data_IF_809518867955
#
_entry.id   IF_809518867955
#
_cell.length_a   1.000
_cell.length_b   1.000
_cell.length_c   1.000
_cell.angle_alpha   90.00
_cell.angle_beta   90.00
_cell.angle_gamma   90.00
#
_symmetry.space_group_name_H-M   'P 1'
#
loop_
_entity.id
_entity.type
_entity.pdbx_description
1 polymer ?
#
# COMPACT_ATOMS: atom_id res chain seq x y z
N UNK A 1 -9.35 -6.83 31.00
CA UNK A 1 -9.29 -8.40 30.78
C UNK A 1 -8.25 -8.87 30.90
N UNK A 2 -7.83 -10.08 31.50
CA UNK A 2 -6.73 -11.08 31.49
C UNK A 2 -6.42 -11.42 30.30
N UNK A 3 -5.71 -10.96 29.58
CA UNK A 3 -5.13 -11.89 28.27
C UNK A 3 -3.56 -12.46 28.59
N UNK A 4 -4.07 -14.20 28.48
CA UNK A 4 -3.16 -14.59 28.77
C UNK A 4 -1.55 -14.82 27.82
N UNK A 5 -1.81 -14.58 26.72
CA UNK A 5 -1.23 -14.21 25.10
C UNK A 5 -1.91 -14.41 24.03
N UNK A 6 -0.92 -14.26 22.93
CA UNK A 6 -1.69 -13.92 21.53
C UNK A 6 -1.22 -15.45 20.89
N UNK A 7 -2.50 -15.45 20.10
CA UNK A 7 -2.22 -16.93 19.46
C UNK A 7 -2.52 -16.03 17.85
N UNK A 8 -1.04 -16.50 16.96
CA UNK A 8 -1.22 -16.06 15.44
C UNK A 8 -2.21 -17.28 14.75
N UNK A 9 -2.81 -17.06 14.41
CA UNK A 9 -3.52 -18.50 13.73
C UNK A 9 -3.34 -17.67 11.92
N UNK A 10 -2.28 -18.29 11.13
CA UNK A 10 -1.81 -17.65 9.90
C UNK A 10 -2.91 -18.53 9.27
N UNK A 11 -3.91 -17.28 8.42
CA UNK A 11 -4.81 -18.37 7.70
C UNK A 11 -4.97 -17.25 6.51
N UNK A 12 -4.32 -16.72 6.09
CA UNK A 12 -4.82 -15.53 5.12
C UNK A 12 -4.19 -14.25 4.98
N UNK A 13 -3.25 -13.21 4.40
CA UNK A 13 -3.13 -12.04 5.11
C UNK A 13 -3.21 -11.37 3.14
N UNK A 14 -4.19 -10.25 3.54
CA UNK A 14 -4.07 -9.49 2.60
C UNK A 14 -3.13 -8.06 2.97
N UNK A 15 -2.43 -7.63 3.70
CA UNK A 15 -1.82 -6.66 4.66
C UNK A 15 -0.78 -6.19 3.70
N UNK A 16 -0.43 -4.84 3.83
CA UNK A 16 1.36 -4.58 2.90
C UNK A 16 2.14 -4.67 3.47
N UNK A 17 3.43 -4.46 2.95
CA UNK A 17 4.30 -4.74 3.79
C UNK A 17 5.06 -3.79 5.04
N UNK A 18 4.25 -2.71 4.80
CA UNK A 18 4.11 -1.37 6.31
C UNK A 18 3.61 -1.53 7.03
N UNK A 19 2.29 -2.55 7.00
CA UNK A 19 1.67 -2.75 8.18
C UNK A 19 1.76 -4.01 8.87
N UNK A 20 2.66 -5.56 7.90
CA UNK A 20 3.04 -6.10 8.83
C UNK A 20 4.60 -5.70 9.76
N UNK A 21 5.01 -4.48 8.80
CA UNK A 21 6.08 -4.38 9.95
C UNK A 21 5.76 -3.64 11.02
N UNK A 22 4.41 -3.08 11.04
CA UNK A 22 3.76 -2.56 12.28
C UNK A 22 3.41 -2.98 13.25
N UNK A 23 2.54 -3.85 12.55
CA UNK A 23 2.04 -5.39 13.91
C UNK A 23 3.61 -6.03 14.21
N UNK A 24 4.21 -6.61 13.83
CA UNK A 24 5.72 -6.98 14.14
C UNK A 24 6.36 -6.34 14.82
N UNK A 25 6.42 -4.87 15.13
CA UNK A 25 7.01 -4.06 15.85
C UNK A 25 6.10 -4.30 17.13
N UNK A 26 4.91 -3.98 17.44
CA UNK A 26 3.60 -4.20 18.30
C UNK A 26 3.79 -5.44 18.97
N UNK A 27 3.93 -6.89 18.19
CA UNK A 27 4.31 -7.83 18.80
C UNK A 27 5.39 -8.24 19.60
N UNK A 28 6.75 -7.60 19.33
CA UNK A 28 7.89 -7.02 20.22
C UNK A 28 7.60 -6.10 21.63
N UNK A 29 6.91 -5.46 20.74
CA UNK A 29 6.61 -4.78 22.21
C UNK A 29 5.53 -5.52 23.28
N UNK A 30 4.64 -6.32 22.65
CA UNK A 30 3.68 -6.77 23.85
C UNK A 30 4.21 -8.61 24.68
N UNK A 31 6.20 -8.74 23.49
CA UNK A 31 6.83 -9.56 24.47
C UNK A 31 7.52 -9.08 25.78
N UNK A 32 7.81 -7.63 25.77
CA UNK A 32 8.05 -7.46 27.10
C UNK A 32 7.09 -7.57 27.95
N UNK A 33 5.96 -7.54 27.68
CA UNK A 33 4.68 -7.76 29.25
C UNK A 33 4.98 -9.74 29.62
N UNK A 34 6.09 -10.31 29.36
CA UNK A 34 5.84 -11.30 29.50
C UNK A 34 5.38 -12.42 29.56
N UNK A 35 4.20 -12.40 28.38
CA UNK A 35 3.15 -13.52 27.72
C UNK A 35 3.50 -13.84 26.76
N UNK A 36 3.23 -15.14 26.11
CA UNK A 36 3.30 -15.56 25.32
C UNK A 36 2.80 -15.37 22.95
N UNK A 37 3.58 -15.35 22.82
CA UNK A 37 3.00 -15.37 21.61
C UNK A 37 2.80 -16.62 20.77
N UNK A 38 2.05 -17.40 20.70
CA UNK A 38 2.58 -18.52 19.29
C UNK A 38 1.95 -18.60 18.05
N UNK A 39 2.54 -19.06 17.32
CA UNK A 39 1.94 -18.79 15.97
C UNK A 39 1.54 -20.44 15.31
N UNK A 40 0.77 -20.45 14.10
CA UNK A 40 0.33 -21.88 13.61
C UNK A 40 -0.77 -21.88 12.83
N UNK A 41 0.48 -22.26 11.22
CA UNK A 41 -0.23 -22.72 10.05
C UNK A 41 -0.72 -23.72 9.70
N UNK A 42 -1.26 -24.34 8.98
CA UNK A 42 -1.46 -25.21 8.32
C UNK A 42 -0.49 -25.23 6.37
N UNK A 43 -0.22 -23.97 6.28
CA UNK A 43 0.61 -23.24 5.22
C UNK A 43 0.92 -21.78 5.39
N UNK A 44 2.47 -21.51 5.81
CA UNK A 44 2.68 -20.32 5.34
C UNK A 44 2.99 -19.41 4.18
N UNK A 45 2.31 -18.64 3.72
CA UNK A 45 2.57 -17.44 2.66
C UNK A 45 3.93 -17.02 3.44
N UNK A 46 4.59 -16.36 2.62
CA UNK A 46 6.10 -15.26 2.72
C UNK A 46 5.15 -14.45 3.92
N UNK A 47 4.70 -13.75 3.76
CA UNK A 47 3.46 -12.66 4.83
C UNK A 47 3.32 -12.79 5.85
N UNK A 48 3.00 -14.07 6.09
CA UNK A 48 2.16 -14.66 7.20
C UNK A 48 3.39 -15.10 8.32
N UNK A 49 5.15 -16.12 7.75
CA UNK A 49 5.70 -16.12 7.94
C UNK A 49 7.15 -15.32 8.56
N UNK A 50 7.07 -13.98 8.19
CA UNK A 50 6.91 -12.86 8.15
C UNK A 50 6.31 -12.28 9.48
N UNK A 51 5.54 -12.53 9.62
CA UNK A 51 4.70 -11.94 11.33
C UNK A 51 4.67 -12.67 12.41
N UNK A 52 4.60 -14.33 11.62
CA UNK A 52 4.87 -15.15 12.31
C UNK A 52 5.95 -15.21 13.08
N UNK A 53 7.28 -15.40 12.72
CA UNK A 53 8.38 -15.16 13.02
C UNK A 53 9.39 -14.73 14.16
N UNK A 54 8.23 -13.90 14.74
CA UNK A 54 8.56 -13.11 15.92
C UNK A 54 8.04 -14.03 17.48
N UNK A 55 7.02 -14.77 16.98
CA UNK A 55 6.40 -15.71 17.99
C UNK A 55 7.43 -16.50 18.65
N UNK A 56 7.54 -16.78 19.47
CA UNK A 56 8.32 -17.69 20.92
C UNK A 56 8.05 -19.39 20.28
N UNK A 57 7.00 -19.27 19.71
CA UNK A 57 6.87 -20.62 18.85
C UNK A 57 6.31 -20.54 17.55
N UNK A 58 6.76 -21.17 16.41
CA UNK A 58 6.69 -20.79 15.02
C UNK A 58 6.07 -22.57 14.79
N UNK A 59 4.74 -23.21 14.81
CA UNK A 59 4.29 -24.45 14.63
C UNK A 59 3.79 -24.26 13.18
N UNK A 60 3.93 -25.82 12.82
CA UNK A 60 3.51 -25.58 11.03
C UNK A 60 2.95 -27.54 11.15
N UNK A 61 1.90 -27.27 10.24
CA UNK A 61 1.22 -28.67 10.02
C UNK A 61 2.34 -29.62 9.56
N UNK A 62 2.45 -30.78 10.00
CA UNK A 62 3.38 -32.18 9.85
C UNK A 62 3.50 -32.29 8.32
N UNK A 63 2.66 -31.85 7.45
CA UNK A 63 2.49 -31.86 5.83
C UNK A 63 2.26 -30.29 5.48
N UNK A 64 2.45 -29.37 5.74
CA UNK A 64 2.85 -28.26 5.73
C UNK A 64 4.05 -27.72 5.33
N UNK A 65 3.81 -26.29 4.74
CA UNK A 65 5.25 -25.79 3.78
C UNK A 65 5.57 -24.57 4.31
N UNK A 66 6.29 -23.81 4.16
CA UNK A 66 6.54 -22.44 3.70
C UNK A 66 6.82 -21.66 2.48
N UNK A 67 6.64 -20.48 2.24
CA UNK A 67 5.81 -19.84 0.95
C UNK A 67 7.25 -18.66 1.13
N UNK A 68 8.96 -18.99 0.80
CA UNK A 68 9.38 -18.08 1.27
C UNK A 68 10.26 -18.01 0.05
N UNK A 69 10.48 -16.76 -0.84
CA UNK A 69 11.33 -16.53 -2.03
C UNK A 69 11.43 -15.12 -2.86
N UNK A 70 11.59 -14.42 -1.80
CA UNK A 70 11.71 -13.10 -1.93
C UNK A 70 10.38 -12.11 -2.92
N UNK A 71 11.02 -11.03 -3.07
CA UNK A 71 9.74 -10.20 -3.96
C UNK A 71 10.32 -10.27 -5.31
N UNK A 72 8.97 -10.37 -6.15
CA UNK A 72 8.84 -10.21 -7.38
C UNK A 72 7.59 -9.34 -8.32
N UNK A 73 8.20 -8.58 -9.23
CA UNK A 73 7.60 -7.46 -9.87
C UNK A 73 7.48 -8.13 -11.45
N UNK A 74 6.37 -8.47 -11.76
CA UNK A 74 5.78 -8.66 -13.27
C UNK A 74 4.65 -8.08 -13.38
N UNK A 75 5.09 -7.03 -14.69
CA UNK A 75 4.00 -6.04 -15.62
C UNK A 75 3.91 -6.97 -16.41
N UNK A 76 2.59 -6.84 -16.72
CA UNK A 76 1.48 -7.05 -18.26
C UNK A 76 1.83 -5.71 -19.19
N UNK A 77 2.47 -6.26 -20.20
CA UNK A 77 2.51 -5.02 -21.41
C UNK A 77 1.19 -5.60 -22.52
N UNK A 78 0.51 -4.11 -22.54
CA UNK A 78 -0.83 -4.68 -23.08
C UNK A 78 -0.61 -3.87 -25.09
N UNK A 79 0.44 -3.43 -25.16
CA UNK A 79 0.70 -2.64 -26.21
C UNK A 79 0.56 -3.83 -27.43
N UNK A 80 0.84 -4.71 -27.34
CA UNK A 80 0.56 -5.84 -28.65
C UNK A 80 -0.79 -5.95 -29.05
N UNK A 81 -1.44 -6.33 -27.54
CA UNK A 81 -2.81 -6.73 -27.62
C UNK A 81 -3.63 -5.30 -28.57
N UNK A 82 -3.69 -4.02 -28.23
CA UNK A 82 -3.28 -2.64 -28.61
C UNK A 82 -3.13 -2.60 -30.42
N UNK A 83 -2.06 -3.23 -30.64
CA UNK A 83 -2.10 -2.90 -31.89
C UNK A 83 -2.68 -3.90 -32.59
N UNK A 84 -2.85 -4.65 -32.73
CA UNK A 84 -3.92 -6.07 -32.80
C UNK A 84 -5.25 -5.68 -32.66
N UNK A 85 -5.79 -4.71 -32.05
CA UNK A 85 -7.37 -4.03 -32.17
C UNK A 85 -7.28 -2.67 -32.44
N UNK A 86 -5.55 -2.41 -33.10
CA UNK A 86 -6.17 -1.25 -33.67
C UNK A 86 -6.30 0.20 -33.01
N UNK A 87 -5.86 0.52 -31.78
CA UNK A 87 -6.34 0.98 -30.65
C UNK A 87 -4.93 1.39 -30.64
N UNK A 88 -4.71 2.98 -30.09
CA UNK A 88 -3.62 3.74 -29.94
C UNK A 88 -3.72 4.62 -28.73
N UNK A 89 -2.59 4.38 -27.78
CA UNK A 89 -2.63 5.30 -26.51
C UNK A 89 -1.66 6.25 -26.94
N UNK A 90 -2.58 7.49 -26.78
CA UNK A 90 -1.50 8.86 -26.77
C UNK A 90 -1.24 9.26 -25.07
N UNK A 91 -0.03 9.27 -25.04
CA UNK A 91 0.71 9.69 -23.59
C UNK A 91 1.05 11.04 -23.91
N UNK A 92 0.52 11.39 -22.66
CA UNK A 92 1.66 12.88 -21.81
C UNK A 92 2.01 12.53 -20.66
N UNK A 93 3.38 12.79 -20.64
CA UNK A 93 4.15 12.63 -19.32
C UNK A 93 5.13 13.26 -19.18
N UNK A 94 5.64 13.74 -17.73
CA UNK A 94 6.83 14.77 -17.65
C UNK A 94 7.67 13.65 -17.10
N UNK A 95 8.87 13.77 -17.66
CA UNK A 95 10.17 12.84 -16.42
C UNK A 95 10.19 11.20 -17.23
N UNK A 96 11.26 11.07 -16.96
CA UNK A 96 11.69 9.46 -17.40
C UNK A 96 11.47 8.70 -16.66
N UNK A 97 10.93 9.13 -15.15
CA UNK A 97 10.41 7.60 -13.81
C UNK A 97 8.60 7.69 -13.42
N UNK A 98 8.37 8.50 -14.32
CA UNK A 98 6.86 8.03 -14.75
C UNK A 98 6.52 6.73 -15.45
N UNK A 99 6.78 6.01 -14.97
CA UNK A 99 6.31 4.42 -15.99
C UNK A 99 5.03 3.70 -15.91
N UNK A 100 4.23 4.22 -15.06
CA UNK A 100 2.97 4.06 -15.30
C UNK A 100 2.13 3.61 -16.37
N UNK A 101 2.73 4.65 -17.43
CA UNK A 101 2.13 4.17 -18.51
C UNK A 101 2.73 3.38 -19.70
N UNK A 102 4.04 2.79 -19.39
CA UNK A 102 4.76 2.30 -20.20
C UNK A 102 4.05 0.78 -20.62
N UNK A 103 2.87 -0.18 -19.46
CA UNK A 103 2.20 -1.08 -20.32
C UNK A 103 1.10 -1.37 -21.29
N UNK A 104 1.33 0.37 -21.74
CA UNK A 104 0.42 0.58 -23.43
C UNK A 104 1.06 1.11 -24.17
N UNK A 105 2.19 1.47 -23.98
CA UNK A 105 3.22 2.45 -24.85
C UNK A 105 4.61 1.35 -25.33
N UNK A 106 5.21 0.49 -24.41
CA UNK A 106 5.85 -0.46 -24.66
C UNK A 106 5.93 -1.93 -24.62
N UNK A 107 6.67 -3.17 -25.02
CA UNK A 107 6.64 -4.29 -24.98
C UNK A 107 7.41 -4.50 -24.03
N UNK A 108 7.88 -4.24 -23.03
CA UNK A 108 8.57 -4.16 -21.92
C UNK A 108 9.22 -2.75 -20.86
N UNK A 109 9.76 -3.08 -19.78
CA UNK A 109 10.21 -2.32 -18.94
C UNK A 109 11.19 -1.54 -19.45
N UNK A 110 11.24 -0.13 -19.48
CA UNK A 110 12.70 0.81 -19.80
C UNK A 110 13.45 0.76 -18.90
N UNK A 111 14.86 0.55 -18.84
CA UNK A 111 15.84 0.36 -18.08
C UNK A 111 15.52 1.61 -16.46
N UNK A 112 14.83 2.61 -16.88
CA UNK A 112 14.82 3.46 -15.61
C UNK A 112 13.51 2.90 -14.81
N UNK A 113 12.41 2.22 -15.45
CA UNK A 113 11.45 1.74 -14.91
C UNK A 113 12.33 0.25 -14.31
N UNK A 114 13.13 -0.66 -14.85
CA UNK A 114 13.90 -1.34 -14.04
C UNK A 114 14.65 -0.78 -12.53
N UNK A 115 15.56 -0.10 -12.99
CA UNK A 115 16.10 0.45 -12.22
C UNK A 115 15.35 1.34 -10.70
N UNK A 116 14.28 1.85 -10.88
CA UNK A 116 13.23 2.45 -9.79
C UNK A 116 12.86 1.80 -9.14
N UNK A 117 11.93 -0.05 -9.94
CA UNK A 117 11.70 -0.79 -9.25
C UNK A 117 12.48 -1.82 -8.26
N UNK A 118 13.96 -1.75 -8.59
CA UNK A 118 14.50 -2.22 -7.64
C UNK A 118 15.43 -1.29 -6.52
N UNK A 119 15.15 -0.21 -6.83
CA UNK A 119 15.34 0.71 -5.85
C UNK A 119 14.79 0.89 -4.56
N UNK A 120 13.65 0.30 -4.90
CA UNK A 120 12.77 0.17 -3.55
C UNK A 120 12.42 -1.27 -3.12
N UNK A 121 12.64 -2.54 -4.11
CA UNK A 121 12.39 -3.74 -3.82
C UNK A 121 13.31 -4.20 -3.08
N UNK A 122 14.58 -3.89 -3.46
CA UNK A 122 16.30 -4.42 -2.56
C UNK A 122 16.21 -3.97 -1.28
N UNK A 123 15.86 -2.60 -0.73
CA UNK A 123 15.71 -2.12 0.75
C UNK A 123 14.59 -2.72 1.34
N UNK A 124 13.54 -3.15 0.93
CA UNK A 124 12.32 -3.31 1.32
C UNK A 124 12.44 -5.00 1.53
N UNK A 125 13.17 -5.96 0.74
CA UNK A 125 13.80 -7.00 1.18
C UNK A 125 14.67 -7.33 2.13
N UNK A 126 15.85 -6.35 2.09
CA UNK A 126 16.65 -6.39 2.74
C UNK A 126 16.57 -6.02 4.40
N UNK A 127 15.41 -5.02 4.58
CA UNK A 127 14.68 -4.68 6.11
C UNK A 127 14.16 -5.98 6.20
N UNK A 128 13.07 -6.56 5.59
CA UNK A 128 12.44 -7.83 6.02
C UNK A 128 13.42 -9.10 6.49
N UNK A 129 14.10 -9.22 5.85
CA UNK A 129 15.33 -10.11 6.46
C UNK A 129 16.14 -10.14 7.11
N UNK A 130 16.58 -8.56 7.93
CA UNK A 130 17.20 -8.39 8.90
C UNK A 130 16.60 -8.49 9.96
N UNK A 131 14.68 -8.11 9.69
CA UNK A 131 14.24 -8.76 11.09
C UNK A 131 13.82 -9.81 11.50
N UNK A 132 13.88 -10.49 9.84
CA UNK A 132 13.86 -12.05 10.56
C UNK A 132 14.63 -12.71 11.02
N UNK A 133 15.94 -12.85 10.39
CA UNK A 133 17.36 -12.68 11.18
C UNK A 133 17.23 -12.61 12.67
N UNK A 134 16.90 -11.40 12.91
CA UNK A 134 16.79 -11.03 14.10
C UNK A 134 15.66 -11.99 15.11
N UNK A 135 14.70 -12.61 14.18
CA UNK A 135 13.80 -13.48 15.26
C UNK A 135 14.28 -14.77 15.20
N UNK A 136 14.62 -15.08 14.58
CA UNK A 136 14.97 -16.62 14.23
C UNK A 136 16.46 -16.98 14.14
N UNK A 137 17.40 -15.93 14.94
CA UNK A 137 18.82 -15.90 14.85
C UNK A 137 19.38 -16.53 13.22
N UNK A 138 18.83 -16.58 12.58
CA UNK A 138 19.44 -17.19 11.21
C UNK A 138 20.43 -15.82 10.35
N UNK A 139 21.09 -16.53 9.93
CA UNK A 139 21.98 -15.05 9.11
C UNK A 139 21.00 -14.43 7.94
N UNK A 140 21.29 -12.97 7.70
CA UNK A 140 20.60 -12.32 6.46
C UNK A 140 21.24 -13.28 4.96
N UNK A 141 22.39 -13.76 5.21
CA UNK A 141 23.01 -14.90 3.93
C UNK A 141 22.33 -16.13 3.76
N UNK A 142 22.03 -16.95 5.18
CA UNK A 142 21.32 -18.02 5.01
C UNK A 142 19.98 -17.69 4.82
N UNK A 143 19.48 -16.67 5.21
CA UNK A 143 17.87 -16.94 4.80
C UNK A 143 17.75 -15.80 2.99
N UNK A 144 18.86 -15.48 2.67
CA UNK A 144 18.94 -15.07 1.27
C UNK A 144 18.91 -16.13 0.54
N UNK A 145 20.00 -17.21 0.67
CA UNK A 145 19.66 -18.61 0.16
C UNK A 145 18.79 -19.51 0.41
N UNK A 146 18.40 -19.46 1.28
CA UNK A 146 16.72 -19.65 1.51
C UNK A 146 15.57 -19.67 0.50
N UNK A 147 15.46 -18.09 0.48
CA UNK A 147 14.70 -17.71 -0.63
C UNK A 147 15.11 -18.27 -2.24
N UNK A 148 16.33 -18.65 -2.16
CA UNK A 148 16.81 -18.86 -3.33
C UNK A 148 16.69 -20.25 -4.00
N UNK A 149 15.97 -21.44 -2.59
CA UNK A 149 15.15 -22.89 -2.43
C UNK A 149 13.65 -22.72 -2.85
N UNK A 150 13.17 -23.49 -3.61
CA UNK A 150 11.58 -23.49 -3.50
C UNK A 150 11.51 -24.32 -2.33
N UNK A 151 11.48 -23.33 -1.31
CA UNK A 151 10.61 -24.50 0.19
C UNK A 151 9.64 -24.72 0.63
N UNK A 152 8.84 -24.34 -0.22
CA UNK A 152 7.58 -25.01 -0.60
C UNK A 152 7.54 -26.69 -1.11
N UNK A 153 8.76 -27.13 -1.49
CA UNK A 153 8.99 -28.27 -1.71
C UNK A 153 9.34 -29.37 -0.80
N UNK A 154 9.96 -28.55 -0.03
CA UNK A 154 11.26 -28.95 1.28
C UNK A 154 10.19 -29.94 2.62
N UNK A 155 10.19 -31.04 2.44
CA UNK A 155 9.77 -31.56 3.87
C UNK A 155 9.55 -30.65 5.09
N UNK A 156 8.93 -30.90 5.73
CA UNK A 156 8.68 -30.33 7.07
C UNK A 156 9.69 -30.26 8.48
N UNK A 157 9.90 -31.20 7.93
CA UNK A 157 10.86 -31.55 9.06
C UNK A 157 12.40 -31.11 8.85
N UNK A 158 12.56 -30.70 7.86
CA UNK A 158 13.73 -29.96 7.65
C UNK A 158 14.15 -28.35 7.75
N UNK A 159 12.55 -28.13 7.40
CA UNK A 159 12.54 -26.84 8.08
C UNK A 159 12.97 -26.66 9.75
N UNK A 160 12.38 -27.21 10.57
CA UNK A 160 12.73 -27.67 11.58
C UNK A 160 14.20 -27.40 11.78
N UNK A 161 15.05 -28.07 11.15
CA UNK A 161 16.60 -28.20 11.12
C UNK A 161 17.56 -26.79 10.71
N UNK A 162 16.86 -26.50 9.47
CA UNK A 162 16.87 -25.13 9.10
C UNK A 162 16.55 -23.80 10.36
N UNK A 163 15.97 -24.61 11.18
CA UNK A 163 15.16 -23.13 12.08
C UNK A 163 14.07 -22.05 11.28
N UNK A 164 13.46 -22.24 10.71
CA UNK A 164 12.85 -21.80 10.60
C UNK A 164 11.26 -22.25 11.29
N UNK A 165 11.14 -23.45 11.67
CA UNK A 165 9.87 -23.52 12.86
C UNK A 165 10.40 -24.35 13.91
N UNK A 166 9.64 -23.91 14.89
CA UNK A 166 9.90 -24.61 15.90
C UNK A 166 9.78 -26.01 16.40
N UNK A 167 8.54 -26.23 15.62
CA UNK A 167 7.96 -28.02 16.04
C UNK A 167 6.63 -28.14 14.97
N UNK A 168 6.53 -29.17 14.63
CA UNK A 168 5.31 -29.58 13.82
C UNK A 168 4.37 -30.34 14.94
N UNK A 169 2.85 -29.78 14.41
CA UNK A 169 1.47 -30.34 15.28
C UNK A 169 0.29 -30.04 13.88
N UNK A 170 -0.35 -31.10 14.39
CA UNK A 170 -1.47 -30.94 13.90
C UNK A 170 -2.61 -29.91 14.34
N UNK A 171 -3.69 -29.01 13.86
CA UNK A 171 -4.47 -27.84 14.45
C UNK A 171 -4.63 -28.51 15.76
N UNK A 172 -5.69 -29.61 16.09
CA UNK A 172 -6.22 -30.44 17.31
C UNK A 172 -4.74 -30.64 18.37
N UNK A 173 -3.77 -30.99 17.81
CA UNK A 173 -2.72 -30.96 18.98
C UNK A 173 -2.22 -29.27 19.50
N UNK A 174 -2.15 -28.54 18.61
CA UNK A 174 -1.90 -26.94 18.71
C UNK A 174 -2.96 -26.64 19.61
N UNK A 175 -4.29 -27.05 19.70
CA UNK A 175 -5.31 -26.40 20.72
C UNK A 175 -4.93 -26.84 22.17
N UNK A 176 -4.84 -28.23 22.09
CA UNK A 176 -4.75 -29.19 22.96
C UNK A 176 -3.00 -28.14 24.03
N UNK A 177 -2.18 -27.85 23.04
CA UNK A 177 -0.90 -27.12 23.71
C UNK A 177 -1.26 -25.94 24.04
N UNK A 178 -2.35 -25.27 23.81
CA UNK A 178 -2.32 -23.81 24.23
C UNK A 178 -3.49 -23.93 25.57
N UNK A 179 -4.50 -25.00 25.63
CA UNK A 179 -5.33 -25.31 26.56
C UNK A 179 -4.13 -25.35 28.03
N UNK A 180 -2.95 -26.48 27.65
CA UNK A 180 -2.46 -26.56 28.57
C UNK A 180 -1.46 -25.73 29.18
N UNK A 181 -0.90 -24.70 28.35
CA UNK A 181 -0.24 -23.41 28.76
C UNK A 181 -1.31 -22.85 29.28
N UNK A 182 -2.72 -22.22 29.25
CA UNK A 182 -3.33 -21.54 29.65
C UNK A 182 -4.01 -21.95 31.31
N UNK A 183 -3.69 -23.41 30.91
CA UNK A 183 -4.32 -24.06 32.74
C UNK A 183 -5.78 -24.10 32.31
N UNK A 184 -6.40 -24.38 31.17
CA UNK A 184 -8.26 -24.88 30.84
C UNK A 184 -7.66 -26.82 30.83
N UNK A 185 -8.54 -27.09 31.57
CA UNK A 185 -9.01 -28.55 30.89
C UNK A 185 -9.19 -29.27 29.52
N UNK A 186 -8.93 -30.42 29.17
CA UNK A 186 -8.86 -30.60 28.25
C UNK A 186 -10.27 -30.54 27.55
N UNK A 187 -11.39 -31.01 28.20
CA UNK A 187 -12.36 -31.20 27.99
C UNK A 187 -13.46 -29.62 27.97
N UNK A 188 -12.72 -28.39 28.51
CA UNK A 188 -12.86 -27.03 27.98
C UNK A 188 -13.04 -26.75 27.14
N UNK A 189 -13.47 -25.28 26.57
CA UNK A 189 -13.52 -24.54 25.47
C UNK A 189 -12.33 -23.86 25.38
N UNK A 190 -11.37 -23.30 24.47
CA UNK A 190 -10.33 -22.25 24.72
C UNK A 190 -11.23 -21.26 24.39
N UNK A 191 -11.26 -20.26 24.97
CA UNK A 191 -11.85 -18.89 24.97
C UNK A 191 -10.74 -17.94 23.85
N UNK A 192 -11.12 -17.50 22.79
CA UNK A 192 -9.78 -16.61 22.11
C UNK A 192 -10.98 -14.94 22.00
N UNK A 193 -10.14 -14.18 22.46
CA UNK A 193 -11.00 -12.66 21.81
C UNK A 193 -10.31 -12.23 20.83
N UNK A 194 -11.30 -12.39 19.96
CA UNK A 194 -10.39 -11.39 18.70
C UNK A 194 -10.01 -9.62 18.54
N UNK A 195 -9.26 -9.42 17.94
CA UNK A 195 -8.96 -7.93 18.02
C UNK A 195 -9.97 -6.94 17.71
N UNK A 196 -10.88 -7.09 17.44
CA UNK A 196 -11.97 -6.04 17.16
C UNK A 196 -12.11 -6.29 18.99
N UNK A 197 -13.03 -7.35 19.56
CA UNK A 197 -13.37 -7.83 21.03
C UNK A 197 -12.37 -6.80 21.87
N UNK A 198 -11.37 -6.99 21.72
CA UNK A 198 -10.16 -6.12 22.50
C UNK A 198 -10.22 -4.78 22.23
N UNK A 199 -10.76 -4.48 21.00
CA UNK A 199 -10.11 -3.10 21.02
C UNK A 199 -11.72 -2.25 20.71
N UNK A 200 -12.89 -2.90 21.14
CA UNK A 200 -13.55 -2.63 21.94
C UNK A 200 -13.94 -2.33 23.41
N UNK A 201 -13.02 -2.98 24.05
CA UNK A 201 -13.29 -2.47 25.29
C UNK A 201 -13.22 -1.45 25.59
N UNK A 202 -14.05 -0.57 26.24
CA UNK A 202 -14.61 0.54 26.65
C UNK A 202 -13.51 1.24 27.67
N UNK A 203 -12.43 2.20 26.99
CA UNK A 203 -11.65 2.85 28.25
C UNK A 203 -12.23 3.50 28.95
N UNK A 204 -11.97 3.92 30.19
CA UNK A 204 -12.53 4.46 30.62
C UNK A 204 -12.77 5.79 29.97
N UNK A 205 -13.80 6.95 30.26
CA UNK A 205 -14.34 8.34 29.54
C UNK A 205 -12.99 9.09 29.44
N UNK A 206 -12.34 9.35 28.73
CA UNK A 206 -11.40 10.50 28.45
C UNK A 206 -12.25 11.63 28.37
N UNK A 207 -11.68 12.31 29.98
CA UNK A 207 -12.26 13.63 30.11
C UNK A 207 -11.85 15.15 29.51
N UNK A 208 -10.76 14.57 28.58
CA UNK A 208 -10.20 15.75 27.90
C UNK A 208 -10.81 16.53 26.91
N UNK A 209 -11.07 17.82 27.00
CA UNK A 209 -11.46 18.76 25.99
C UNK A 209 -11.10 18.68 24.64
N UNK A 210 -9.39 18.63 25.00
CA UNK A 210 -8.95 18.62 23.49
C UNK A 210 -8.70 17.92 22.69
N UNK A 211 -8.62 17.90 21.77
CA UNK A 211 -9.31 16.50 20.90
C UNK A 211 -7.51 16.39 19.79
N UNK A 212 -7.82 15.21 19.23
CA UNK A 212 -6.72 14.66 18.01
C UNK A 212 -7.55 14.62 17.05
N UNK A 213 -7.91 15.08 15.83
CA UNK A 213 -8.51 14.25 14.50
C UNK A 213 -8.07 13.48 13.63
N UNK A 214 -8.42 12.66 13.67
CA UNK A 214 -7.35 11.13 12.94
C UNK A 214 -8.25 11.26 11.99
N UNK A 215 -7.68 11.09 10.68
CA UNK A 215 -8.61 11.69 9.65
C UNK A 215 -7.94 10.57 8.02
N UNK A 216 -8.55 9.55 7.73
CA UNK A 216 -7.90 8.61 7.09
C UNK A 216 -8.04 8.76 5.61
N UNK A 217 -6.94 8.07 4.43
CA UNK A 217 -7.07 8.71 3.15
C UNK A 217 -6.51 7.65 2.60
N UNK A 218 -7.71 6.71 1.90
CA UNK A 218 -7.42 5.33 1.44
C UNK A 218 -7.96 5.14 0.34
N UNK A 219 -7.14 4.23 -0.53
CA UNK A 219 -7.66 4.19 -1.53
C UNK A 219 -6.87 5.14 -2.41
N UNK A 220 -7.97 4.95 -4.09
CA UNK A 220 -7.48 5.59 -5.17
C UNK A 220 -8.21 7.43 -4.93
N UNK A 221 -7.74 8.06 -5.30
CA UNK A 221 -8.40 9.30 -4.91
C UNK A 221 -9.00 9.85 -6.35
N UNK A 222 -10.69 9.95 -6.14
CA UNK A 222 -11.49 10.09 -6.93
C UNK A 222 -11.61 9.16 -8.03
N UNK A 223 -10.95 7.66 -7.66
CA UNK A 223 -10.89 6.98 -8.74
C UNK A 223 -12.26 6.10 -9.36
N UNK A 224 -13.16 6.28 -8.47
CA UNK A 224 -14.36 5.32 -9.12
C UNK A 224 -14.58 4.28 -7.78
N UNK A 225 -13.67 3.90 -6.80
CA UNK A 225 -13.53 2.94 -5.94
C UNK A 225 -14.52 3.53 -5.18
N UNK A 226 -15.43 2.32 -4.68
CA UNK A 226 -16.25 2.12 -3.07
C UNK A 226 -15.82 2.44 -2.08
N UNK A 227 -14.42 1.94 -2.24
CA UNK A 227 -13.36 2.16 -0.21
C UNK A 227 -12.29 3.24 -0.94
N UNK A 228 -12.71 4.13 -1.76
CA UNK A 228 -11.61 5.01 -2.29
C UNK A 228 -11.69 6.69 -1.51
N UNK A 229 -10.78 7.67 -1.64
CA UNK A 229 -11.08 8.66 -1.34
C UNK A 229 -12.25 9.51 -2.38
N UNK A 230 -13.25 10.23 -1.44
CA UNK A 230 -13.79 10.92 -2.11
C UNK A 230 -13.07 11.86 -2.10
N UNK A 231 -12.96 12.85 -2.72
CA UNK A 231 -12.08 14.17 -2.35
C UNK A 231 -13.44 14.81 -1.39
N UNK A 232 -14.36 15.60 -2.11
CA UNK A 232 -15.35 16.39 -1.86
C UNK A 232 -15.79 16.35 -0.41
N UNK A 233 -16.13 14.78 0.62
CA UNK A 233 -15.98 14.28 1.36
C UNK A 233 -14.98 14.65 2.26
N UNK A 234 -13.87 14.45 2.08
CA UNK A 234 -13.04 14.32 2.89
C UNK A 234 -12.66 16.07 2.75
N UNK A 235 -12.56 16.98 2.12
CA UNK A 235 -12.54 18.83 1.79
C UNK A 235 -13.31 19.09 3.15
N UNK A 236 -15.14 18.44 3.30
CA UNK A 236 -15.84 18.55 3.98
C UNK A 236 -15.62 17.92 5.58
N UNK A 237 -14.79 17.41 5.11
CA UNK A 237 -14.70 16.71 7.12
C UNK A 237 -13.66 17.56 7.24
N UNK A 238 -12.40 17.71 6.41
CA UNK A 238 -11.16 18.65 6.80
C UNK A 238 -11.77 20.34 7.19
N UNK A 239 -12.66 20.51 6.48
CA UNK A 239 -13.09 21.90 6.86
C UNK A 239 -14.20 21.84 8.61
N UNK A 240 -14.75 20.86 8.80
CA UNK A 240 -15.37 20.68 9.63
C UNK A 240 -14.70 20.73 11.36
N UNK A 241 -13.34 19.69 10.90
CA UNK A 241 -12.23 19.93 11.77
C UNK A 241 -11.30 21.18 11.93
N UNK A 242 -11.10 21.96 10.68
CA UNK A 242 -10.51 23.08 10.80
C UNK A 242 -11.52 24.06 11.97
N UNK A 243 -12.72 24.27 11.65
CA UNK A 243 -13.80 25.01 12.53
C UNK A 243 -13.72 24.41 13.93
N UNK A 244 -13.55 23.19 14.05
CA UNK A 244 -14.09 22.89 15.64
C UNK A 244 -13.09 23.42 16.66
N UNK A 245 -13.26 24.02 17.63
CA UNK A 245 -12.45 24.52 19.01
C UNK A 245 -11.36 23.04 19.45
N UNK A 246 -12.43 22.27 20.07
CA UNK A 246 -11.66 21.64 20.75
C UNK A 246 -10.46 20.54 19.82
N UNK A 247 -10.68 20.09 18.82
CA UNK A 247 -9.72 19.73 17.66
C UNK A 247 -8.47 20.52 17.76
N UNK A 248 -6.76 20.16 18.43
CA UNK A 248 -5.88 21.04 18.32
C UNK A 248 -4.74 20.68 17.92
N UNK A 249 -5.12 18.93 16.93
CA UNK A 249 -4.07 18.78 16.16
C UNK A 249 -4.70 17.89 15.35
N UNK A 250 -4.20 17.56 13.82
CA UNK A 250 -4.98 16.89 12.71
C UNK A 250 -3.88 15.43 12.44
N UNK A 251 -4.07 14.24 12.41
CA UNK A 251 -2.86 13.25 12.16
C UNK A 251 -3.85 12.92 10.33
N UNK A 252 -3.46 13.05 9.40
CA UNK A 252 -3.87 12.61 8.62
C UNK A 252 -2.87 11.12 8.04
N UNK A 253 -4.01 10.22 7.86
CA UNK A 253 -3.20 8.46 8.16
C UNK A 253 -3.74 8.12 6.55
N UNK A 254 -2.66 8.07 5.76
CA UNK A 254 -2.52 7.92 3.90
C UNK A 254 -2.38 6.91 4.03
N UNK A 255 -2.93 5.82 2.95
CA UNK A 255 -2.74 4.69 2.36
C UNK A 255 -3.21 4.52 1.20
N UNK A 256 -2.69 5.52 0.27
CA UNK A 256 -3.40 5.79 -1.38
C UNK A 256 -2.19 5.74 -2.45
N UNK A 257 -2.42 5.12 -3.26
CA UNK A 257 -1.37 5.37 -5.08
C UNK A 257 -1.53 6.62 -5.34
N UNK A 258 -2.69 7.24 -5.18
CA UNK A 258 -2.71 8.92 -5.25
C UNK A 258 -4.45 8.59 -6.57
N UNK A 259 -3.68 9.34 -7.31
CA UNK A 259 -5.61 9.47 -8.49
C UNK A 259 -5.90 10.80 -8.94
N UNK A 260 -6.83 11.80 -8.94
CA UNK A 260 -7.15 12.65 -9.47
C UNK A 260 -6.19 13.89 -9.14
N UNK A 261 -4.95 14.64 -9.78
CA UNK A 261 -4.46 15.56 -9.67
C UNK A 261 -5.52 16.86 -9.09
N UNK A 262 -6.39 16.96 -9.73
CA UNK A 262 -7.66 17.85 -9.37
C UNK A 262 -7.91 17.61 -7.51
N UNK A 263 -8.42 16.33 -7.81
CA UNK A 263 -8.81 15.65 -5.99
C UNK A 263 -7.39 16.04 -5.25
N UNK A 264 -6.48 15.95 -5.67
CA UNK A 264 -4.96 16.17 -4.56
C UNK A 264 -5.15 17.59 -4.28
N UNK A 265 -5.23 18.56 -4.78
CA UNK A 265 -4.94 20.10 -5.00
C UNK A 265 -6.01 20.57 -3.73
N UNK A 266 -7.21 19.66 -4.17
CA UNK A 266 -8.21 20.51 -3.06
C UNK A 266 -7.67 19.69 -1.52
N UNK A 267 -7.69 18.78 -1.63
CA UNK A 267 -7.26 18.39 -0.11
C UNK A 267 -6.01 18.66 0.25
N UNK A 268 -4.99 19.19 -0.51
CA UNK A 268 -3.33 19.96 0.14
C UNK A 268 -4.26 21.36 0.42
N UNK A 269 -4.93 22.11 -0.38
CA UNK A 269 -5.79 23.39 0.13
C UNK A 269 -6.32 23.53 1.42
N UNK A 270 -7.15 22.48 1.87
CA UNK A 270 -7.51 22.31 3.22
C UNK A 270 -7.04 21.96 4.10
N UNK A 271 -5.64 21.21 3.85
CA UNK A 271 -4.40 20.97 5.37
C UNK A 271 -3.92 22.13 5.02
N UNK A 272 -3.76 23.33 3.98
CA UNK A 272 -3.36 24.28 4.45
C UNK A 272 -3.64 25.36 5.10
N UNK A 273 -5.24 25.28 4.92
CA UNK A 273 -6.58 25.90 5.63
C UNK A 273 -6.20 25.47 7.18
N UNK A 274 -6.44 24.29 7.80
CA UNK A 274 -5.95 23.73 8.94
C UNK A 274 -4.76 24.30 9.54
N UNK A 275 -3.74 24.30 8.70
CA UNK A 275 -2.33 24.95 9.66
C UNK A 275 -2.29 26.71 9.60
N UNK A 276 -3.22 26.98 8.88
CA UNK A 276 -3.60 28.32 8.95
C UNK A 276 -4.30 28.93 9.68
N UNK A 277 -5.66 28.01 10.69
CA UNK A 277 -5.89 28.15 11.47
C UNK A 277 -5.08 27.55 13.00
N UNK A 278 -3.90 27.64 12.80
CA UNK A 278 -2.94 27.31 14.14
C UNK A 278 -2.95 25.77 14.90
N UNK A 279 -3.70 25.03 13.73
CA UNK A 279 -3.43 23.67 13.99
C UNK A 279 -2.42 22.72 13.55
N UNK A 280 -1.66 22.01 13.97
CA UNK A 280 -0.60 21.45 13.62
C UNK A 280 -0.89 19.72 12.76
N UNK A 281 -0.54 19.70 11.78
CA UNK A 281 -1.14 18.31 10.69
C UNK A 281 0.49 17.07 10.52
N UNK A 282 0.10 16.11 10.89
CA UNK A 282 1.15 15.21 10.88
C UNK A 282 0.36 14.25 10.08
N UNK A 283 1.43 13.74 9.21
CA UNK A 283 1.19 12.93 8.08
C UNK A 283 1.32 11.60 8.61
N UNK A 284 0.67 10.43 8.54
CA UNK A 284 1.31 8.96 8.68
C UNK A 284 0.85 8.34 7.88
N UNK A 285 1.90 7.69 7.36
CA UNK A 285 1.81 7.04 6.03
C UNK A 285 1.86 5.53 5.96
N UNK A 286 1.18 4.53 5.42
CA UNK A 286 0.83 3.37 5.22
C UNK A 286 1.57 2.61 4.67
N UNK A 287 0.99 1.61 3.76
CA UNK A 287 1.87 0.92 2.41
C UNK A 287 2.28 1.49 1.63
N UNK A 288 1.39 2.43 1.11
CA UNK A 288 1.65 3.28 -0.03
C UNK A 288 1.25 4.97 0.04
N UNK A 289 2.03 5.85 -0.28
CA UNK A 289 1.70 7.31 -0.11
C UNK A 289 1.96 7.83 -1.45
N UNK A 290 1.62 7.58 -2.54
CA UNK A 290 2.23 8.00 -3.99
C UNK A 290 1.63 8.22 -4.99
N UNK A 291 2.10 9.26 -5.56
CA UNK A 291 1.71 10.33 -6.51
C UNK A 291 0.89 11.33 -6.13
N UNK A 292 -0.72 11.09 -6.12
CA UNK A 292 -1.67 12.16 -4.80
C UNK A 292 -1.41 11.92 -3.39
N UNK A 293 -1.50 10.69 -3.33
CA UNK A 293 -0.99 10.06 -1.82
C UNK A 293 -0.08 11.23 -1.28
N UNK A 294 1.21 11.36 -2.12
CA UNK A 294 2.37 11.99 -1.56
C UNK A 294 1.79 13.79 -1.72
N UNK A 295 1.12 13.87 -2.77
CA UNK A 295 0.36 15.42 -2.73
C UNK A 295 0.11 16.19 -1.66
N UNK A 296 -0.82 15.19 -1.28
CA UNK A 296 -1.51 15.69 -0.19
C UNK A 296 -1.39 15.42 1.23
N UNK A 297 0.30 14.99 1.31
CA UNK A 297 1.25 14.40 2.48
C UNK A 297 2.11 15.74 2.49
N UNK A 298 2.30 16.30 1.57
CA UNK A 298 3.81 16.93 1.28
C UNK A 298 3.83 18.30 2.05
N UNK A 299 2.91 19.35 2.44
CA UNK A 299 2.12 20.33 2.89
C UNK A 299 2.45 20.12 4.40
N UNK A 300 2.48 18.41 5.19
CA UNK A 300 2.09 18.09 6.75
C UNK A 300 3.73 18.94 7.20
N UNK A 301 3.21 19.03 8.45
CA UNK A 301 4.24 20.26 9.67
C UNK A 301 5.13 18.56 9.68
N UNK A 302 4.47 17.44 9.48
CA UNK A 302 5.54 16.20 9.99
C UNK A 302 5.17 15.34 9.07
N UNK A 303 5.98 14.01 8.82
CA UNK A 303 5.26 13.24 7.94
C UNK A 303 6.26 11.70 8.34
N UNK A 304 5.63 10.76 8.58
CA UNK A 304 5.71 9.57 9.43
C UNK A 304 6.01 8.49 8.53
N UNK A 305 6.80 7.92 7.82
CA UNK A 305 6.76 6.71 6.94
C UNK A 305 7.37 5.61 7.47
N UNK A 306 7.28 4.26 7.32
CA UNK A 306 7.49 2.83 7.27
C UNK A 306 9.14 2.54 6.76
N UNK A 307 10.18 1.94 6.89
CA UNK A 307 10.98 1.59 6.28
C UNK A 307 10.68 1.09 4.65
N UNK A 308 9.72 -0.08 4.70
CA UNK A 308 8.75 -0.24 3.77
C UNK A 308 7.25 0.10 3.16
N UNK A 309 7.77 1.83 3.66
CA UNK A 309 6.52 2.88 2.81
C UNK A 309 6.79 2.94 1.36
N UNK A 310 6.38 2.45 0.51
CA UNK A 310 6.16 2.92 -0.92
C UNK A 310 5.86 4.23 -1.27
N UNK A 311 6.85 5.54 -1.53
CA UNK A 311 6.04 6.45 -1.21
C UNK A 311 6.58 7.87 -2.61
N UNK A 312 6.43 8.89 -2.57
CA UNK A 312 6.97 9.69 -3.60
C UNK A 312 6.23 9.95 -4.67
N UNK A 313 6.66 9.18 -6.40
CA UNK A 313 6.13 9.31 -7.34
C UNK A 313 6.02 10.47 -7.78
N UNK A 314 6.27 11.79 -7.35
CA UNK A 314 6.28 13.21 -7.87
C UNK A 314 6.31 13.28 -9.37
N UNK A 315 5.03 13.14 -10.17
CA UNK A 315 4.83 13.19 -10.88
C UNK A 315 2.95 12.89 -11.56
N UNK A 316 2.77 13.42 -13.30
CA UNK A 316 1.66 13.53 -13.24
C UNK A 316 1.55 12.82 -14.59
N UNK A 317 0.80 12.33 -15.29
CA UNK A 317 0.71 12.08 -16.55
C UNK A 317 -0.96 11.61 -17.19
N UNK A 318 -1.19 11.87 -18.74
CA UNK A 318 -2.83 11.72 -18.88
C UNK A 318 -2.34 10.36 -20.06
N UNK A 319 -3.52 9.78 -19.77
CA UNK A 319 -3.67 8.51 -21.58
C UNK A 319 -4.95 9.06 -21.79
N UNK A 320 -5.05 9.42 -23.28
CA UNK A 320 -5.93 9.20 -24.27
C UNK A 320 -6.34 8.50 -25.04
N UNK A 321 -6.95 7.08 -25.17
CA UNK A 321 -6.96 6.40 -26.27
C UNK A 321 -8.03 6.41 -27.48
N UNK A 322 -7.43 6.10 -28.32
CA UNK A 322 -7.69 6.17 -29.80
C UNK A 322 -8.32 5.13 -30.34
N UNK A 323 -9.29 4.97 -30.57
CA UNK A 323 -9.87 3.16 -30.64
C UNK A 323 -10.13 3.73 -32.58
N UNK A 324 -9.99 4.83 -33.27
CA UNK A 324 -10.28 4.80 -34.96
C UNK A 324 -9.91 3.19 -35.87
N UNK A 325 -8.55 2.60 -35.08
CA UNK A 325 -8.59 1.92 -35.75
C UNK A 325 -9.24 0.55 -36.03
N UNK A 326 -9.74 0.23 -34.79
CA UNK A 326 -10.49 -0.77 -34.36
C UNK A 326 -12.03 -0.69 -34.58
N UNK A 327 -12.62 0.90 -34.77
CA UNK A 327 -13.64 1.34 -34.57
C UNK A 327 -14.30 1.29 -36.36
N UNK A 328 -13.32 2.05 -37.15
CA UNK A 328 -13.35 2.33 -38.68
C UNK A 328 -12.71 1.23 -39.24
N UNK A 329 -11.05 0.47 -38.96
CA UNK A 329 -10.43 -0.03 -39.63
C UNK A 329 -11.41 -1.81 -39.35
N UNK A 330 -11.74 -2.05 -38.35
CA UNK A 330 -12.02 -3.18 -37.83
C UNK A 330 -13.54 -3.59 -38.06
N UNK A 331 -14.70 -3.13 -37.03
CA UNK A 331 -15.38 -2.79 -37.46
C UNK A 331 -16.50 -2.12 -38.46
N UNK A 332 -15.32 -1.37 -39.17
CA UNK A 332 -16.44 -0.43 -40.24
C UNK A 332 -16.98 0.36 -40.08
N UNK A 333 -17.20 1.34 -38.55
CA UNK A 333 -18.03 2.18 -38.22
C UNK A 333 -17.37 3.24 -39.36
N UNK A 334 -18.20 4.10 -39.50
CA UNK A 334 -18.22 5.88 -39.84
C UNK A 334 -18.34 6.75 -38.98
N UNK A 335 -17.69 8.44 -39.04
CA UNK A 335 -18.00 8.92 -38.41
C UNK A 335 -17.87 9.99 -38.96
N UNK A 336 -19.01 10.85 -38.87
CA UNK A 336 -19.23 12.14 -39.45
C UNK A 336 -19.79 13.21 -38.16
N UNK A 337 -19.56 14.86 -38.88
CA UNK A 337 -20.38 15.62 -38.10
C UNK A 337 -19.32 16.57 -38.33
N UNK A 338 -20.58 18.05 -37.37
CA UNK A 338 -20.04 19.32 -37.80
C UNK A 338 -19.76 19.79 -36.50
N UNK A 339 -19.41 21.43 -36.57
CA UNK A 339 -19.00 21.97 -34.75
C UNK A 339 -18.50 23.02 -35.19
N UNK A 340 -19.08 24.04 -34.26
CA UNK A 340 -19.22 25.32 -34.23
C UNK A 340 -17.59 25.98 -33.71
N UNK A 341 -16.65 25.52 -33.43
CA UNK A 341 -15.38 25.65 -32.77
C UNK A 341 -14.33 24.78 -33.10
N UNK A 342 -13.02 25.15 -33.18
CA UNK A 342 -11.99 24.27 -33.87
C UNK A 342 -12.01 22.95 -32.33
N UNK A 343 -12.02 22.91 -30.84
CA UNK A 343 -12.21 21.93 -30.50
C UNK A 343 -13.53 21.59 -30.04
N UNK A 344 -14.71 21.59 -30.63
CA UNK A 344 -16.05 21.18 -30.45
C UNK A 344 -16.07 19.61 -30.58
N UNK A 345 -15.39 18.66 -30.72
CA UNK A 345 -14.89 17.17 -30.91
C UNK A 345 -13.92 16.77 -29.92
N UNK A 346 -13.26 17.77 -29.30
CA UNK A 346 -12.46 17.15 -28.04
C UNK A 346 -12.92 16.80 -27.00
N UNK A 347 -12.20 15.94 -25.77
CA UNK A 347 -11.60 15.01 -26.80
C UNK A 347 -12.46 14.01 -27.17
N UNK A 348 -11.74 13.30 -28.65
CA UNK A 348 -12.38 12.31 -29.63
C UNK A 348 -12.11 11.21 -29.20
N UNK A 349 -12.39 9.64 -28.91
CA UNK A 349 -11.95 8.53 -29.48
C UNK A 349 -12.11 7.99 -30.46
N UNK A 350 -12.01 8.38 -31.19
CA UNK A 350 -12.64 8.07 -33.00
C UNK A 350 -11.38 8.92 -33.72
N UNK A 351 -10.70 9.30 -33.10
CA UNK A 351 -9.37 10.04 -33.75
C UNK A 351 -8.20 10.19 -32.91
N UNK A 352 -6.72 10.07 -33.65
CA UNK A 352 -6.12 10.67 -32.93
C UNK A 352 -5.69 11.93 -32.14
N UNK A 353 -5.52 12.76 -31.50
CA UNK A 353 -5.32 14.24 -31.10
C UNK A 353 -4.44 14.84 -32.09
N UNK A 354 -4.95 16.14 -32.88
CA UNK A 354 -4.21 16.98 -34.04
C UNK A 354 -2.99 17.38 -32.93
N UNK A 355 -2.05 17.72 -33.95
CA UNK A 355 -0.73 18.74 -32.64
C UNK A 355 -0.86 19.37 -31.81
N UNK A 356 -1.97 20.75 -32.47
CA UNK A 356 -2.44 21.74 -31.55
C UNK A 356 -2.69 20.70 -30.30
N UNK A 357 -3.75 19.69 -30.56
CA UNK A 357 -4.53 19.21 -29.06
C UNK A 357 -3.56 18.74 -28.32
N UNK A 358 -2.72 18.09 -28.87
CA UNK A 358 -1.86 17.47 -28.43
C UNK A 358 -0.70 18.39 -27.35
N UNK A 359 -0.36 19.43 -28.28
CA UNK A 359 0.62 19.99 -27.80
C UNK A 359 -0.03 21.23 -26.62
N UNK A 360 -1.24 21.46 -26.32
CA UNK A 360 -2.28 22.17 -25.46
C UNK A 360 -2.38 21.26 -24.42
N UNK A 361 -2.41 20.04 -24.32
CA UNK A 361 -2.32 18.80 -23.66
C UNK A 361 -0.91 18.70 -22.75
N UNK A 362 -0.44 18.55 -23.42
CA UNK A 362 1.14 18.43 -23.07
C UNK A 362 1.33 19.66 -21.97
N UNK A 363 0.85 20.41 -22.32
CA UNK A 363 0.89 21.88 -21.69
C UNK A 363 0.44 22.18 -20.29
N UNK A 364 -0.72 21.70 -20.36
CA UNK A 364 -1.33 21.36 -19.61
C UNK A 364 -0.91 20.37 -18.46
N UNK A 365 -0.35 18.96 -18.98
CA UNK A 365 0.29 18.52 -17.41
C UNK A 365 1.41 18.62 -17.30
N UNK A 366 2.31 19.57 -18.03
CA UNK A 366 3.67 20.34 -17.77
C UNK A 366 3.15 21.26 -16.58
N UNK A 367 2.18 21.79 -16.40
CA UNK A 367 2.00 23.01 -15.69
C UNK A 367 0.79 22.06 -13.77
N UNK A 368 0.70 20.72 -14.17
CA UNK A 368 0.35 19.87 -13.52
C UNK A 368 1.40 19.75 -12.56
N UNK A 369 2.51 18.90 -13.74
CA UNK A 369 3.79 18.63 -12.69
C UNK A 369 4.76 19.60 -12.24
N UNK A 370 4.73 20.75 -12.68
CA UNK A 370 5.62 22.52 -11.79
C UNK A 370 4.52 22.89 -10.72
N UNK A 371 3.29 22.78 -10.81
CA UNK A 371 2.63 22.99 -9.44
C UNK A 371 2.45 21.73 -8.44
N UNK A 372 2.92 20.60 -9.11
CA UNK A 372 3.04 19.45 -8.28
C UNK A 372 4.46 19.44 -7.47
N UNK A 373 5.49 19.79 -8.37
CA UNK A 373 6.72 19.92 -7.44
C UNK A 373 7.43 21.34 -6.11
N UNK A 374 6.32 22.75 -7.20
CA UNK A 374 6.39 23.67 -6.35
C UNK A 374 5.94 23.32 -4.89
N UNK A 375 4.48 22.75 -5.13
CA UNK A 375 3.93 22.10 -3.77
C UNK A 375 4.67 21.38 -2.79
N UNK A 376 5.52 20.55 -3.50
CA UNK A 376 6.52 19.19 -2.61
C UNK A 376 7.42 20.66 -1.68
N UNK A 377 8.15 21.14 -3.00
CA UNK A 377 9.19 22.60 -2.72
C UNK A 377 8.85 22.86 -1.10
N UNK A 378 7.83 23.94 -1.47
CA UNK A 378 7.31 25.12 -0.31
C UNK A 378 6.71 23.82 0.86
N UNK A 379 6.11 22.94 0.70
CA UNK A 379 5.93 22.05 2.04
C UNK A 379 7.30 21.43 2.50
N UNK A 380 7.98 21.20 2.00
CA UNK A 380 9.57 20.39 2.66
C UNK A 380 10.52 21.35 2.48
N UNK A 381 10.43 22.82 2.21
CA UNK A 381 11.75 23.49 2.31
C UNK A 381 12.55 23.27 1.58
N UNK A 382 12.62 23.05 0.26
CA UNK A 382 13.47 23.04 -0.47
C UNK A 382 13.62 23.50 -1.83
N UNK A 383 14.89 23.46 -2.49
CA UNK A 383 14.37 24.09 -3.79
C UNK A 383 14.17 23.62 -4.95
#
# INVERSE_FOLDING_TARGET
PNIAGIYIDANGSSLGVASLDRIHRALKDFKESDKFIYAYADDYTQREYLLSAVADSVVLNPVGAIDFRGLASQIMFVKGLYDKLGIEVQVLKVGTYKSAVEPYINTQMSEANREQTMAYMTPIWNHLLEQLSQDRDISVDQLNNLADTLLVTVDAKELIAKGLVDTLMYRPQMNEFLKAKVGIDKDDDLIFASINEVASIKQAPNKAKDEIAIVYAEGGIDMGETNGVNTAKLVEDLTKIQNDKNVKAVVLRVNSPGGSAYGSEQVWAAIEAIKAAGKPVAVSMGDVAASGGYYISCNADRIFANPTTLTGSIGIYGLIPNYKGLLTGKLGLTFDGVQTNKYGNFPSVSRAMTTDEHRQMQQYIERGYELFTTRCAEGRGMS
#
